data_IF_454146344366
#
_entry.id   IF_454146344366
#
_cell.length_a   1.000
_cell.length_b   1.000
_cell.length_c   1.000
_cell.angle_alpha   90.00
_cell.angle_beta   90.00
_cell.angle_gamma   90.00
#
_symmetry.space_group_name_H-M   'P 1'
#
loop_
_entity.id
_entity.type
_entity.pdbx_description
1 polymer ?
#
# COMPACT_ATOMS: atom_id res chain seq x y z
N UNK A 1 11.22 7.53 -30.37
CA UNK A 1 11.14 7.80 -28.69
C UNK A 1 9.81 7.29 -28.07
N UNK A 2 9.44 5.83 -27.68
CA UNK A 2 8.00 5.41 -27.21
C UNK A 2 8.12 6.36 -25.61
N UNK A 3 6.87 6.48 -25.14
CA UNK A 3 6.41 7.19 -23.72
C UNK A 3 7.05 6.15 -22.84
N UNK A 4 7.12 4.97 -22.72
CA UNK A 4 8.13 4.18 -22.21
C UNK A 4 9.96 4.17 -21.92
N UNK A 5 10.21 4.90 -23.13
CA UNK A 5 11.22 5.10 -23.19
C UNK A 5 11.85 6.21 -22.20
N UNK A 6 11.39 7.27 -22.62
CA UNK A 6 10.89 8.30 -21.63
C UNK A 6 11.36 8.23 -20.31
N UNK A 7 10.50 7.47 -19.66
CA UNK A 7 10.34 7.48 -18.35
C UNK A 7 11.09 6.29 -17.86
N UNK A 8 12.12 5.52 -18.80
CA UNK A 8 13.18 4.39 -18.47
C UNK A 8 14.54 5.57 -18.38
N UNK A 9 14.53 6.65 -19.32
CA UNK A 9 15.40 7.75 -18.88
C UNK A 9 15.60 9.07 -18.05
N UNK A 10 14.14 9.43 -17.78
CA UNK A 10 14.01 9.88 -16.89
C UNK A 10 14.46 9.41 -15.57
N UNK A 11 13.71 7.91 -15.04
CA UNK A 11 13.82 7.84 -13.94
C UNK A 11 15.39 7.06 -13.46
N UNK A 12 15.96 6.71 -14.48
CA UNK A 12 17.50 6.63 -14.35
C UNK A 12 18.26 8.19 -14.32
N UNK A 13 18.18 8.65 -14.73
CA UNK A 13 17.92 10.38 -14.35
C UNK A 13 18.14 10.71 -13.35
N UNK A 14 17.30 10.63 -12.46
CA UNK A 14 17.05 10.23 -10.87
C UNK A 14 17.97 9.51 -9.78
N UNK A 15 17.83 8.30 -10.32
CA UNK A 15 18.58 7.25 -9.69
C UNK A 15 19.87 7.10 -9.92
N UNK A 16 20.29 7.69 -10.85
CA UNK A 16 21.74 7.17 -11.62
C UNK A 16 22.38 5.86 -10.85
N UNK A 17 21.44 5.39 -11.46
CA UNK A 17 21.80 3.35 -10.95
C UNK A 17 20.87 2.44 -11.36
N UNK A 18 21.34 1.38 -12.98
CA UNK A 18 20.56 0.97 -13.25
C UNK A 18 19.59 0.02 -12.55
N UNK A 19 20.53 -0.39 -11.75
CA UNK A 19 19.53 -1.84 -10.71
C UNK A 19 18.66 -0.94 -10.09
N UNK A 20 18.61 -0.16 -9.25
CA UNK A 20 17.73 0.57 -8.82
C UNK A 20 16.42 1.11 -9.70
N UNK A 21 17.23 1.85 -10.67
CA UNK A 21 16.01 2.25 -11.55
C UNK A 21 15.14 0.98 -12.35
N UNK A 22 15.99 -0.50 -12.73
CA UNK A 22 15.07 -1.30 -13.07
C UNK A 22 14.14 -2.28 -12.00
N UNK A 23 14.35 -2.19 -10.37
CA UNK A 23 13.63 -2.15 -9.27
C UNK A 23 11.97 -1.18 -9.50
N UNK A 24 12.78 -0.26 -9.59
CA UNK A 24 11.34 0.97 -9.27
C UNK A 24 10.41 1.30 -10.66
N UNK A 25 10.96 0.52 -12.16
CA UNK A 25 10.47 0.32 -13.02
C UNK A 25 9.46 -1.12 -13.00
N UNK A 26 9.84 -1.77 -12.47
CA UNK A 26 9.70 -3.39 -12.20
C UNK A 26 9.69 -4.21 -13.67
N UNK A 27 11.15 -3.65 -13.99
CA UNK A 27 11.94 -4.20 -15.08
C UNK A 27 13.45 -4.61 -14.94
N UNK A 28 13.98 -5.78 -16.21
CA UNK A 28 15.09 -5.93 -16.19
C UNK A 28 16.34 -5.20 -16.57
N UNK A 29 17.53 -4.97 -15.65
CA UNK A 29 18.57 -4.17 -15.73
C UNK A 29 18.72 -3.64 -17.30
N UNK A 30 18.80 -5.35 -17.65
CA UNK A 30 19.48 -5.25 -19.10
C UNK A 30 18.34 -4.38 -20.24
N UNK A 31 16.86 -4.39 -19.83
CA UNK A 31 15.73 -3.93 -20.52
C UNK A 31 16.13 -2.10 -20.53
N UNK A 32 16.57 -1.76 -19.01
CA UNK A 32 17.13 -0.01 -19.08
C UNK A 32 18.00 -0.36 -19.09
N UNK A 33 19.21 -0.85 -19.61
CA UNK A 33 20.75 -0.51 -20.38
C UNK A 33 20.12 -0.83 -22.02
N UNK A 34 19.31 -1.40 -22.43
CA UNK A 34 19.38 -1.33 -24.15
C UNK A 34 18.53 -0.38 -24.33
N UNK A 35 17.56 0.39 -23.36
CA UNK A 35 16.43 1.13 -23.68
C UNK A 35 17.33 2.86 -23.97
N UNK A 36 18.28 3.01 -22.72
CA UNK A 36 19.20 3.93 -22.81
C UNK A 36 20.50 3.75 -24.38
N UNK A 37 20.61 2.65 -24.78
CA UNK A 37 21.86 2.69 -25.20
C UNK A 37 21.11 2.80 -26.79
N UNK A 38 19.59 2.43 -27.44
CA UNK A 38 19.07 2.63 -27.92
C UNK A 38 18.54 4.23 -28.19
N UNK A 39 18.66 5.01 -27.38
CA UNK A 39 18.31 6.40 -27.25
C UNK A 39 19.22 7.56 -27.72
N UNK A 40 21.02 6.28 -26.98
CA UNK A 40 22.01 7.65 -27.23
C UNK A 40 22.08 7.16 -29.05
N UNK A 41 22.43 5.90 -29.31
CA UNK A 41 22.19 6.00 -30.93
C UNK A 41 21.41 6.27 -31.56
N UNK A 42 20.06 6.41 -31.41
CA UNK A 42 19.50 7.52 -32.11
C UNK A 42 19.67 9.06 -32.14
N UNK A 43 20.16 9.40 -30.92
CA UNK A 43 20.00 10.83 -31.19
C UNK A 43 21.76 11.59 -31.01
N UNK A 44 22.78 9.89 -31.12
CA UNK A 44 23.85 10.38 -31.78
C UNK A 44 25.03 10.83 -30.88
N UNK A 45 24.52 10.99 -29.34
CA UNK A 45 25.35 11.71 -28.39
C UNK A 45 25.48 11.03 -27.04
N UNK A 46 25.98 10.48 -26.39
CA UNK A 46 26.20 10.06 -24.72
C UNK A 46 25.27 11.03 -23.61
N UNK A 47 24.44 9.92 -23.26
CA UNK A 47 23.51 10.74 -22.12
C UNK A 47 24.11 10.77 -21.03
N UNK A 48 24.41 9.62 -20.34
CA UNK A 48 25.22 9.12 -19.50
C UNK A 48 26.75 8.67 -19.75
N UNK A 49 27.34 9.30 -18.75
CA UNK A 49 28.82 9.31 -18.52
C UNK A 49 28.85 7.98 -17.18
N UNK A 50 29.54 6.55 -17.83
CA UNK A 50 29.59 5.58 -17.23
C UNK A 50 31.07 5.17 -17.21
N UNK A 51 31.21 4.91 -15.57
CA UNK A 51 32.29 4.20 -14.91
C UNK A 51 31.88 2.79 -13.82
N UNK A 52 32.78 1.99 -13.67
CA UNK A 52 32.73 1.13 -13.30
C UNK A 52 32.09 1.63 -11.52
N UNK A 53 32.09 2.57 -11.73
CA UNK A 53 31.84 3.03 -10.19
C UNK A 53 30.77 4.43 -9.94
N UNK A 54 30.51 4.83 -10.86
CA UNK A 54 29.89 5.87 -11.22
C UNK A 54 28.68 6.05 -12.38
N UNK A 55 27.49 6.33 -12.68
CA UNK A 55 26.50 6.92 -13.30
C UNK A 55 26.26 8.33 -13.57
N UNK A 56 26.34 9.23 -14.13
CA UNK A 56 26.08 11.02 -14.13
C UNK A 56 25.33 11.42 -15.52
N UNK A 57 25.04 12.08 -15.85
CA UNK A 57 24.29 13.15 -16.93
C UNK A 57 25.29 13.83 -17.48
N UNK A 58 25.25 13.43 -18.77
CA UNK A 58 26.47 14.45 -19.42
C UNK A 58 25.81 15.43 -19.69
N UNK A 59 26.18 17.14 -20.05
CA UNK A 59 25.61 18.37 -20.22
C UNK A 59 24.74 18.27 -21.29
N UNK A 60 24.47 17.19 -22.23
CA UNK A 60 23.59 17.19 -23.18
C UNK A 60 22.14 16.24 -22.65
N UNK A 61 23.06 15.34 -21.70
CA UNK A 61 21.98 14.17 -20.83
C UNK A 61 20.78 15.20 -19.56
N UNK A 62 21.81 16.48 -18.91
CA UNK A 62 20.65 16.66 -18.20
C UNK A 62 20.10 17.89 -18.82
N UNK A 63 20.39 18.95 -19.80
CA UNK A 63 19.29 19.36 -20.93
C UNK A 63 18.15 18.73 -21.21
N UNK A 64 18.28 17.63 -22.22
CA UNK A 64 17.20 16.57 -22.49
C UNK A 64 16.53 16.50 -21.01
N UNK A 65 16.99 15.98 -20.20
CA UNK A 65 16.56 15.49 -18.54
C UNK A 65 15.03 16.48 -18.36
N UNK A 66 15.38 17.93 -18.70
CA UNK A 66 14.89 19.14 -18.23
C UNK A 66 13.62 19.93 -19.58
N UNK A 67 14.05 19.33 -20.41
CA UNK A 67 13.03 19.34 -21.51
C UNK A 67 12.15 18.16 -21.53
N UNK A 68 12.38 16.91 -20.83
CA UNK A 68 11.41 15.63 -21.32
C UNK A 68 11.01 15.79 -20.22
N UNK A 69 11.11 15.98 -19.05
CA UNK A 69 10.26 16.32 -17.78
C UNK A 69 8.98 17.51 -18.04
N UNK A 70 9.50 18.32 -18.74
CA UNK A 70 8.49 19.45 -19.09
C UNK A 70 7.25 19.00 -20.04
N UNK A 71 7.83 18.35 -21.12
CA UNK A 71 7.34 17.56 -22.01
C UNK A 71 6.19 15.92 -21.36
N UNK A 72 7.02 15.42 -20.05
CA UNK A 72 6.25 14.19 -19.66
C UNK A 72 4.95 14.81 -18.52
N UNK A 73 5.15 15.61 -18.03
CA UNK A 73 4.53 16.45 -16.63
C UNK A 73 3.32 17.16 -17.97
N UNK A 74 3.55 17.77 -19.21
CA UNK A 74 2.59 18.22 -19.60
C UNK A 74 1.65 17.42 -20.31
N UNK A 75 2.32 15.80 -20.49
CA UNK A 75 1.93 15.09 -21.63
C UNK A 75 0.47 13.97 -20.07
N UNK A 76 1.03 14.15 -18.89
CA UNK A 76 0.41 13.65 -17.65
C UNK A 76 -0.55 14.43 -17.44
N UNK A 77 -0.37 15.84 -17.54
CA UNK A 77 -2.01 16.48 -17.53
C UNK A 77 -2.65 16.53 -18.52
N UNK A 78 -2.24 16.50 -19.97
CA UNK A 78 -3.32 15.99 -20.57
C UNK A 78 -4.01 15.01 -20.43
N UNK A 79 -3.40 13.84 -20.03
CA UNK A 79 -4.19 12.21 -19.92
C UNK A 79 -5.10 12.62 -18.59
N UNK A 80 -4.68 13.40 -17.61
CA UNK A 80 -4.82 13.58 -16.52
C UNK A 80 -6.78 14.76 -16.68
N UNK A 81 -5.96 15.53 -17.69
CA UNK A 81 -7.66 16.50 -17.94
C UNK A 81 -8.64 15.44 -18.90
N UNK A 82 -8.25 14.55 -19.88
CA UNK A 82 -9.04 13.77 -20.30
C UNK A 82 -9.70 12.66 -19.89
N UNK A 83 -9.45 12.24 -18.81
CA UNK A 83 -9.52 11.35 -17.80
C UNK A 83 -10.42 11.79 -16.82
N UNK A 84 -10.25 12.81 -16.66
CA UNK A 84 -11.28 14.16 -15.32
C UNK A 84 -12.44 14.36 -16.18
N UNK A 85 -12.37 14.94 -17.38
CA UNK A 85 -13.45 14.39 -18.30
C UNK A 85 -14.28 13.23 -18.32
N UNK A 86 -13.32 11.62 -18.42
CA UNK A 86 -14.08 10.60 -18.46
C UNK A 86 -14.56 10.19 -17.30
N UNK A 87 -14.20 10.35 -16.20
CA UNK A 87 -14.46 10.71 -14.54
C UNK A 87 -16.30 11.01 -14.25
N UNK A 88 -16.81 12.00 -15.04
CA UNK A 88 -17.85 12.23 -15.48
C UNK A 88 -18.31 13.12 -13.56
N UNK A 89 -18.90 14.59 -13.79
CA UNK A 89 -19.36 15.11 -12.94
C UNK A 89 -20.62 14.29 -11.97
N UNK A 90 -20.05 14.10 -11.30
CA UNK A 90 -21.81 13.34 -10.40
C UNK A 90 -21.08 11.48 -10.09
N UNK A 91 -19.90 11.31 -10.11
CA UNK A 91 -19.21 9.73 -10.00
C UNK A 91 -19.07 9.60 -8.82
N UNK A 92 -19.53 8.46 -8.03
CA UNK A 92 -19.13 8.29 -6.62
C UNK A 92 -18.00 7.30 -6.95
N UNK A 93 -16.81 7.39 -6.58
CA UNK A 93 -15.89 6.38 -6.10
C UNK A 93 -16.09 5.37 -4.77
N UNK A 94 -16.54 4.49 -4.82
CA UNK A 94 -16.94 3.46 -3.69
C UNK A 94 -15.40 2.38 -3.36
N UNK A 95 -14.77 3.18 -2.11
CA UNK A 95 -13.23 2.71 -1.64
C UNK A 95 -13.90 2.15 -0.37
N UNK A 96 -13.93 0.91 -0.41
CA UNK A 96 -14.00 0.02 0.94
C UNK A 96 -12.49 0.13 1.76
N UNK A 97 -12.02 0.25 2.87
CA UNK A 97 -11.00 0.39 3.93
C UNK A 97 -11.23 -0.60 4.74
N UNK A 98 -10.62 -0.96 5.45
CA UNK A 98 -10.08 -1.83 6.84
C UNK A 98 -9.99 -0.86 7.81
N UNK A 99 -11.60 -1.20 8.71
CA UNK A 99 -10.91 -0.14 10.18
C UNK A 99 -10.67 1.19 9.86
N UNK A 100 -9.70 1.91 10.71
CA UNK A 100 -9.60 3.08 10.95
C UNK A 100 -8.43 3.67 10.02
N UNK A 101 -8.46 3.16 8.73
CA UNK A 101 -7.51 3.24 7.51
C UNK A 101 -8.20 4.29 6.97
N UNK A 102 -9.15 4.26 7.08
CA UNK A 102 -9.93 5.18 6.40
C UNK A 102 -9.88 6.93 6.66
N UNK A 103 -9.03 7.36 8.28
CA UNK A 103 -8.93 8.26 8.29
C UNK A 103 -7.45 8.95 8.20
N UNK A 104 -6.71 8.03 7.73
CA UNK A 104 -5.89 8.20 7.18
C UNK A 104 -5.34 8.84 5.79
N UNK A 105 -6.20 8.18 4.90
CA UNK A 105 -6.51 8.02 3.54
C UNK A 105 -7.18 9.97 3.27
N UNK A 106 -7.23 11.10 4.49
CA UNK A 106 -7.87 12.20 3.85
C UNK A 106 -7.33 12.92 2.92
N UNK A 107 -5.95 12.62 3.05
CA UNK A 107 -4.89 13.73 2.36
C UNK A 107 -5.01 13.21 0.78
N UNK A 108 -5.41 11.68 0.80
CA UNK A 108 -5.29 11.08 -0.60
C UNK A 108 -6.36 11.65 -1.40
N UNK A 109 -7.75 11.11 -0.38
CA UNK A 109 -8.68 11.61 -0.85
C UNK A 109 -8.83 13.30 -1.15
N UNK A 110 -8.48 14.13 -0.47
CA UNK A 110 -8.34 15.78 -1.03
C UNK A 110 -7.60 16.08 -2.13
N UNK A 111 -6.55 15.32 -2.45
CA UNK A 111 -5.68 15.21 -3.21
C UNK A 111 -6.22 15.06 -4.83
N UNK A 112 -7.26 13.94 -4.46
CA UNK A 112 -8.01 13.29 -5.49
C UNK A 112 -9.07 14.43 -5.74
N UNK A 113 -9.75 15.13 -5.12
CA UNK A 113 -11.06 15.86 -5.06
C UNK A 113 -10.40 17.33 -5.54
N UNK A 114 -8.97 17.64 -5.50
CA UNK A 114 -8.77 18.57 -6.11
C UNK A 114 -8.27 18.09 -7.51
N UNK A 115 -7.57 17.38 -7.62
CA UNK A 115 -7.38 17.01 -9.32
C UNK A 115 -8.27 16.62 -10.17
N UNK A 116 -9.98 16.19 -9.55
CA UNK A 116 -11.33 15.62 -10.28
C UNK A 116 -11.96 16.24 -9.82
N UNK A 117 -12.38 17.60 -9.99
CA UNK A 117 -14.16 18.03 -9.54
C UNK A 117 -15.25 17.81 -10.06
N UNK A 118 -15.90 17.64 -8.90
CA UNK A 118 -17.07 16.66 -8.93
C UNK A 118 -17.19 15.17 -8.94
N UNK A 119 -15.58 14.62 -8.97
CA UNK A 119 -15.69 13.32 -8.19
C UNK A 119 -15.73 13.36 -6.85
N UNK A 120 -16.67 12.43 -6.31
CA UNK A 120 -16.80 12.08 -4.99
C UNK A 120 -16.30 10.48 -4.47
N UNK A 121 -15.88 11.18 -3.07
CA UNK A 121 -15.39 9.49 -2.95
C UNK A 121 -16.40 8.35 -1.73
N UNK A 122 -16.75 7.74 -1.52
CA UNK A 122 -17.94 7.02 -0.18
C UNK A 122 -17.26 5.87 0.13
N UNK A 123 -16.61 5.99 1.67
CA UNK A 123 -16.32 4.59 2.06
C UNK A 123 -16.98 3.62 2.22
N UNK A 124 -16.76 2.77 2.36
CA UNK A 124 -17.99 1.71 2.70
C UNK A 124 -16.46 0.46 3.69
N UNK A 125 -17.32 -0.44 4.96
CA UNK A 125 -16.14 -0.97 5.62
C UNK A 125 -15.49 -2.44 4.98
N UNK A 126 -14.05 -2.67 4.82
CA UNK A 126 -14.24 -4.34 4.63
C UNK A 126 -14.35 -4.93 5.63
N UNK A 127 -14.62 -6.38 5.61
CA UNK A 127 -14.79 -7.03 6.84
C UNK A 127 -13.45 -8.11 6.38
N UNK A 128 -13.10 -8.55 7.59
CA UNK A 128 -12.01 -9.71 7.52
C UNK A 128 -12.35 -10.91 6.88
N UNK A 129 -13.61 -11.34 6.94
CA UNK A 129 -14.40 -12.83 6.75
C UNK A 129 -13.85 -12.85 5.14
N UNK A 130 -14.45 -11.97 4.21
CA UNK A 130 -14.67 -12.11 2.76
C UNK A 130 -13.97 -10.74 2.16
N UNK A 131 -12.62 -10.47 2.39
CA UNK A 131 -12.18 -8.43 2.01
C UNK A 131 -12.14 -8.77 0.47
N UNK A 132 -12.53 -9.68 -0.24
CA UNK A 132 -12.41 -9.62 -1.71
C UNK A 132 -13.64 -9.65 -2.22
N UNK A 133 -14.61 -9.75 -1.52
CA UNK A 133 -16.35 -10.66 -2.13
C UNK A 133 -17.05 -8.62 -2.86
N UNK A 134 -16.75 -7.44 -2.50
CA UNK A 134 -17.59 -6.61 -2.98
C UNK A 134 -16.60 -6.19 -4.14
N UNK A 135 -15.41 -6.22 -4.18
CA UNK A 135 -14.77 -6.03 -5.71
C UNK A 135 -15.09 -6.94 -6.19
N UNK A 136 -15.12 -8.61 -6.00
CA UNK A 136 -15.74 -9.46 -7.19
C UNK A 136 -17.22 -9.27 -7.27
N UNK A 137 -17.41 -8.80 -6.68
CA UNK A 137 -19.07 -8.28 -7.00
C UNK A 137 -19.88 -7.02 -7.88
N UNK A 138 -18.61 -6.29 -7.79
CA UNK A 138 -18.77 -4.81 -8.44
C UNK A 138 -19.13 -3.73 -7.36
N UNK A 139 -19.32 -4.01 -6.24
CA UNK A 139 -20.14 -3.14 -4.78
C UNK A 139 -18.66 -2.04 -4.50
N UNK A 140 -17.96 -2.64 -4.64
CA UNK A 140 -16.84 -1.54 -4.63
C UNK A 140 -16.18 -1.22 -5.59
N UNK A 141 -15.35 -0.38 -6.01
CA UNK A 141 -14.69 -0.12 -6.89
C UNK A 141 -13.05 -0.36 -6.83
N UNK A 142 -12.68 -0.03 -5.54
CA UNK A 142 -11.64 -0.15 -5.23
C UNK A 142 -11.24 -0.58 -3.83
N UNK A 143 -10.82 -1.20 -2.75
CA UNK A 143 -10.58 -1.66 -1.85
C UNK A 143 -9.07 -0.99 -1.24
N UNK A 144 -8.17 -0.57 0.27
CA UNK A 144 -7.57 -0.61 0.59
C UNK A 144 -7.06 -1.24 1.41
N UNK A 145 -6.50 -2.30 1.29
CA UNK A 145 -6.05 -3.65 1.78
C UNK A 145 -4.81 -3.78 2.32
N UNK A 146 -4.29 -4.61 3.51
CA UNK A 146 -2.79 -4.97 3.65
C UNK A 146 -2.35 -5.99 2.52
N UNK A 147 -0.81 -5.85 2.81
CA UNK A 147 -0.41 -6.73 1.48
C UNK A 147 0.16 -8.17 2.14
N UNK A 148 0.33 -9.31 1.49
CA UNK A 148 0.28 -9.30 0.35
C UNK A 148 -1.15 -9.24 -0.20
N UNK A 149 -1.14 -9.34 -1.30
CA UNK A 149 -3.03 -9.68 -2.03
C UNK A 149 -2.71 -10.70 -3.95
N UNK A 150 -2.84 -11.54 -3.74
CA UNK A 150 -2.19 -12.66 -4.70
C UNK A 150 -3.16 -13.26 -5.45
N UNK A 151 -4.23 -12.47 -5.62
CA UNK A 151 -5.80 -12.80 -6.36
C UNK A 151 -5.36 -12.51 -7.86
N UNK A 152 -5.33 -13.69 -8.97
CA UNK A 152 -5.20 -13.61 -10.26
C UNK A 152 -6.34 -12.72 -11.06
N UNK A 153 -7.64 -12.27 -10.68
CA UNK A 153 -8.50 -11.44 -10.90
C UNK A 153 -8.25 -10.10 -10.49
N UNK A 154 -7.78 -9.52 -9.63
CA UNK A 154 -7.06 -8.76 -8.82
C UNK A 154 -5.99 -7.81 -9.12
N UNK A 155 -5.91 -6.37 -9.19
CA UNK A 155 -5.11 -5.33 -9.47
C UNK A 155 -4.37 -5.22 -8.80
N UNK A 156 -3.45 -5.07 -7.97
CA UNK A 156 -2.63 -4.15 -6.93
C UNK A 156 -1.75 -3.05 -6.98
N UNK A 157 -2.39 -2.25 -6.47
CA UNK A 157 -1.69 -0.38 -7.24
C UNK A 157 -0.54 -0.28 -6.23
N UNK A 158 -0.93 0.80 -5.94
CA UNK A 158 0.40 1.79 -5.02
C UNK A 158 -0.06 1.62 -3.51
N UNK A 159 0.82 1.27 -2.94
CA UNK A 159 0.98 1.70 -1.47
C UNK A 159 0.26 2.93 -1.34
N UNK A 160 -0.45 2.98 -0.26
CA UNK A 160 -0.80 3.89 -0.20
C UNK A 160 -0.53 4.36 1.74
N UNK A 161 -0.21 3.12 2.45
CA UNK A 161 0.02 3.63 4.22
C UNK A 161 0.72 2.30 4.56
N UNK A 162 1.58 3.09 5.32
CA UNK A 162 2.55 1.81 6.00
C UNK A 162 2.14 1.57 7.24
N UNK A 163 2.32 1.11 8.35
CA UNK A 163 2.49 0.90 9.86
C UNK A 163 2.59 0.29 10.52
N UNK A 164 3.41 0.79 11.65
CA UNK A 164 3.59 -0.22 12.64
C UNK A 164 2.88 -1.35 13.20
N UNK A 165 3.31 -2.51 13.62
CA UNK A 165 2.46 -3.52 14.45
C UNK A 165 2.19 -3.39 16.18
N UNK A 166 1.13 -3.87 16.05
CA UNK A 166 1.01 -4.11 17.78
C UNK A 166 0.32 -5.54 18.10
N UNK A 167 -0.01 -5.48 19.09
CA UNK A 167 -0.58 -6.73 19.87
C UNK A 167 -1.68 -6.07 20.74
N UNK A 168 -2.99 -6.60 20.62
CA UNK A 168 -3.97 -6.64 21.06
C UNK A 168 -3.99 -7.53 21.90
N UNK A 169 -4.36 -6.95 23.39
CA UNK A 169 -4.44 -8.31 24.59
C UNK A 169 -5.25 -7.54 25.75
N UNK A 170 -5.63 -8.00 26.46
CA UNK A 170 -6.44 -7.50 27.86
C UNK A 170 -5.43 -6.76 28.44
N UNK A 171 -6.39 -5.87 29.35
CA UNK A 171 -5.67 -5.19 30.34
C UNK A 171 -5.08 -6.25 31.66
N UNK A 172 -5.26 -7.40 32.15
CA UNK A 172 -5.08 -8.04 32.75
C UNK A 172 -3.82 -9.14 32.54
N UNK A 173 -3.55 -9.00 31.05
CA UNK A 173 -2.96 -10.01 30.71
C UNK A 173 -0.96 -9.67 30.58
N UNK A 174 -0.40 -10.86 30.93
CA UNK A 174 0.80 -10.64 31.59
C UNK A 174 1.96 -9.72 30.73
N UNK A 175 1.59 -9.59 29.17
CA UNK A 175 1.85 -9.13 28.24
C UNK A 175 1.57 -7.39 28.13
N UNK A 176 0.39 -6.89 28.38
CA UNK A 176 0.28 -5.88 29.01
C UNK A 176 1.20 -4.73 30.07
N UNK A 177 1.40 -5.34 30.32
CA UNK A 177 2.53 -4.11 31.51
C UNK A 177 3.87 -4.47 30.74
N UNK A 178 4.32 -5.00 29.80
CA UNK A 178 5.66 -5.44 29.14
C UNK A 178 5.43 -3.77 28.07
N UNK A 179 6.74 -2.94 27.95
CA UNK A 179 7.26 -2.44 26.72
C UNK A 179 7.26 -2.87 25.39
N UNK A 180 6.97 -3.73 25.31
CA UNK A 180 6.91 -4.07 23.81
C UNK A 180 6.77 -6.45 23.96
N UNK A 181 6.17 -6.88 22.74
CA UNK A 181 6.18 -8.22 22.46
C UNK A 181 6.44 -8.57 21.36
N UNK A 182 7.23 -10.03 20.72
CA UNK A 182 7.57 -10.35 19.76
C UNK A 182 6.77 -11.53 19.60
N UNK A 183 6.82 -11.93 18.09
CA UNK A 183 5.98 -12.70 17.77
C UNK A 183 6.18 -14.01 17.84
N UNK A 184 7.38 -14.30 18.46
CA UNK A 184 7.62 -15.77 18.96
C UNK A 184 6.27 -15.68 20.77
N UNK A 185 6.07 -14.94 21.40
CA UNK A 185 5.15 -14.35 22.36
C UNK A 185 3.87 -15.27 22.26
N UNK A 186 3.30 -14.75 20.62
CA UNK A 186 2.07 -15.87 20.14
C UNK A 186 2.33 -17.22 20.16
N UNK A 187 3.08 -18.00 20.41
CA UNK A 187 3.49 -19.19 20.38
C UNK A 187 2.30 -19.87 21.86
N UNK A 188 2.38 -19.25 22.87
CA UNK A 188 1.55 -19.54 24.22
C UNK A 188 0.18 -18.72 24.20
N UNK A 189 -0.60 -18.19 23.16
CA UNK A 189 -1.37 -17.00 22.96
C UNK A 189 -2.82 -17.87 21.92
N UNK A 190 -3.53 -17.98 22.33
CA UNK A 190 -4.96 -18.16 21.09
C UNK A 190 -5.00 -16.46 20.44
N UNK A 191 -5.31 -17.01 19.33
CA UNK A 191 -5.23 -15.79 18.25
C UNK A 191 -6.23 -15.59 18.01
N UNK A 192 -6.93 -15.11 17.50
CA UNK A 192 -8.30 -14.68 16.30
C UNK A 192 -8.17 -15.34 14.88
N UNK A 193 -9.19 -16.11 15.19
CA UNK A 193 -9.15 -16.68 13.39
C UNK A 193 -10.51 -16.11 12.92
N UNK A 194 -9.85 -15.57 11.45
CA UNK A 194 -10.76 -14.63 10.54
C UNK A 194 -11.69 -15.21 9.70
N UNK A 195 -12.21 -17.00 10.31
CA UNK A 195 -12.77 -17.50 9.58
C UNK A 195 -12.36 -18.04 7.59
N UNK A 196 -12.81 -19.20 7.64
CA UNK A 196 -12.24 -20.16 5.92
C UNK A 196 -12.50 -19.00 4.88
N UNK A 197 -13.52 -17.92 4.63
CA UNK A 197 -13.66 -17.23 3.51
C UNK A 197 -12.72 -16.52 2.90
N UNK A 198 -11.76 -15.75 4.17
CA UNK A 198 -10.62 -14.89 3.15
C UNK A 198 -9.49 -16.19 3.57
N UNK A 199 -8.43 -16.06 1.96
CA UNK A 199 -7.73 -16.86 1.94
C UNK A 199 -6.68 -17.34 2.93
N UNK A 200 -6.17 -18.49 3.07
CA UNK A 200 -5.14 -18.53 4.13
C UNK A 200 -4.08 -17.53 4.08
N UNK A 201 -3.53 -17.15 3.10
CA UNK A 201 -1.89 -16.42 2.61
C UNK A 201 -2.17 -15.37 3.35
N UNK A 202 -3.46 -14.85 2.93
CA UNK A 202 -4.00 -13.23 3.52
C UNK A 202 -3.67 -12.94 4.72
N UNK A 203 -4.94 -14.09 5.56
CA UNK A 203 -4.80 -14.19 7.19
C UNK A 203 -3.27 -14.67 7.85
N UNK A 204 -2.56 -15.28 7.20
CA UNK A 204 -1.32 -15.55 7.54
C UNK A 204 -0.05 -14.14 7.65
N UNK A 205 -0.37 -13.55 6.53
CA UNK A 205 0.24 -12.16 6.79
C UNK A 205 -0.09 -11.01 7.76
N UNK A 206 -0.88 -11.51 8.46
CA UNK A 206 -1.27 -10.84 9.82
C UNK A 206 -1.47 -11.41 11.19
N UNK A 207 -1.20 -12.33 10.95
CA UNK A 207 -1.77 -13.42 11.87
C UNK A 207 -0.74 -14.97 10.96
N UNK A 208 0.22 -14.82 11.72
CA UNK A 208 1.20 -16.27 11.15
C UNK A 208 0.83 -17.42 11.45
N UNK A 209 0.80 -18.76 11.11
CA UNK A 209 0.50 -20.10 11.61
C UNK A 209 1.85 -20.53 12.70
N UNK A 210 2.91 -19.94 12.31
CA UNK A 210 4.22 -20.74 13.48
C UNK A 210 4.76 -18.71 13.41
N UNK A 211 5.30 -18.85 15.15
CA UNK A 211 6.59 -18.16 15.48
C UNK A 211 7.59 -18.13 14.12
N UNK A 212 8.60 -17.29 14.41
CA UNK A 212 10.17 -16.88 13.70
C UNK A 212 11.11 -18.35 14.36
N UNK A 213 11.15 -18.90 15.50
CA UNK A 213 11.54 -19.86 15.76
C UNK A 213 10.77 -21.48 15.13
N UNK A 214 9.50 -21.53 14.61
CA UNK A 214 9.00 -22.35 14.14
C UNK A 214 7.79 -23.21 14.92
N UNK A 215 7.28 -22.39 16.29
CA UNK A 215 6.56 -22.98 16.96
C UNK A 215 4.99 -22.68 16.34
N UNK A 216 4.57 -23.89 16.69
CA UNK A 216 3.11 -23.40 16.46
C UNK A 216 1.95 -22.23 17.21
N UNK A 217 0.81 -21.37 16.14
CA UNK A 217 0.14 -20.51 16.98
C UNK A 217 -0.68 -20.77 17.38
N UNK A 218 -1.57 -21.31 18.33
CA UNK A 218 -3.21 -21.77 18.45
C UNK A 218 -3.60 -20.84 17.68
N UNK A 219 -5.08 -21.07 17.22
CA UNK A 219 -6.11 -20.18 16.84
C UNK A 219 -7.25 -20.27 17.99
N UNK A 220 -7.94 -19.50 18.28
CA UNK A 220 -8.80 -19.25 19.15
C UNK A 220 -10.06 -19.01 18.74
N UNK A 221 -11.05 -17.90 19.34
CA UNK A 221 -12.71 -18.09 18.80
C UNK A 221 -12.19 -17.11 17.09
N UNK A 222 -13.21 -17.42 16.44
CA UNK A 222 -13.37 -17.08 15.06
C UNK A 222 -14.14 -15.62 15.29
N UNK A 223 -13.53 -14.60 14.43
CA UNK A 223 -14.58 -13.31 14.52
C UNK A 223 -14.08 -12.46 13.60
N UNK A 224 -15.04 -11.98 12.67
CA UNK A 224 -15.64 -11.47 11.40
C UNK A 224 -15.31 -9.94 11.40
N UNK A 225 -15.53 -9.44 12.65
CA UNK A 225 -15.38 -7.71 12.71
C UNK A 225 -14.50 -7.39 13.36
N UNK A 226 -14.19 -5.65 13.17
CA UNK A 226 -12.97 -5.47 14.44
C UNK A 226 -13.34 -5.56 15.84
N UNK A 227 -14.72 -5.15 15.68
CA UNK A 227 -15.32 -4.94 17.28
C UNK A 227 -15.57 -6.30 17.81
N UNK A 228 -15.98 -7.61 16.96
CA UNK A 228 -15.84 -8.82 17.47
C UNK A 228 -14.24 -9.10 18.23
N UNK A 229 -13.35 -9.33 17.12
CA UNK A 229 -11.92 -9.37 17.98
C UNK A 229 -11.65 -7.99 19.16
N UNK A 230 -11.84 -6.91 19.39
CA UNK A 230 -12.13 -6.12 20.21
C UNK A 230 -12.39 -6.98 21.62
N UNK A 231 -13.96 -7.02 21.36
CA UNK A 231 -14.47 -7.59 22.69
C UNK A 231 -13.88 -8.96 23.17
N UNK A 232 -13.69 -9.67 22.34
CA UNK A 232 -12.96 -11.05 22.24
C UNK A 232 -11.67 -11.20 23.20
N UNK A 233 -10.64 -10.01 22.56
CA UNK A 233 -9.65 -9.71 23.38
C UNK A 233 -9.60 -9.17 25.26
N UNK A 234 -10.51 -8.11 25.07
CA UNK A 234 -11.15 -7.42 26.40
C UNK A 234 -11.54 -8.71 27.36
N UNK A 235 -12.60 -9.56 26.85
CA UNK A 235 -13.14 -11.10 27.47
C UNK A 235 -11.77 -11.77 27.73
N UNK A 236 -10.48 -11.27 27.28
CA UNK A 236 -9.06 -12.42 27.70
C UNK A 236 -9.21 -13.59 27.09
N UNK A 237 -9.95 -14.10 26.05
CA UNK A 237 -10.28 -15.12 25.55
C UNK A 237 -9.24 -15.59 24.26
N UNK A 238 -8.19 -14.44 23.97
CA UNK A 238 -7.47 -14.48 22.88
C UNK A 238 -6.64 -13.12 22.98
N UNK A 239 -5.63 -12.90 22.30
CA UNK A 239 -4.91 -11.62 21.74
C UNK A 239 -4.84 -11.70 20.23
N UNK A 240 -4.64 -10.44 19.43
CA UNK A 240 -4.48 -10.50 17.97
C UNK A 240 -3.74 -8.98 17.60
N UNK A 241 -2.66 -9.86 16.56
CA UNK A 241 -1.87 -8.83 16.16
C UNK A 241 -2.61 -7.68 15.23
N UNK A 242 -2.39 -6.46 14.84
CA UNK A 242 -2.89 -5.51 14.54
C UNK A 242 -1.99 -4.88 14.07
N UNK A 243 -2.66 -3.57 13.11
CA UNK A 243 -1.66 -2.69 12.60
C UNK A 243 -1.31 -1.23 13.53
N UNK A 244 -1.10 -0.92 14.18
CA UNK A 244 -0.35 0.35 14.66
C UNK A 244 -1.36 1.41 14.67
N UNK A 245 -2.01 1.93 14.02
CA UNK A 245 -3.16 2.31 13.31
C UNK A 245 -4.36 2.22 14.43
N UNK A 246 -4.62 1.05 14.42
CA UNK A 246 -5.81 0.45 14.99
C UNK A 246 -5.91 1.09 16.97
N UNK A 247 -4.25 1.24 17.56
CA UNK A 247 -4.17 1.76 18.73
C UNK A 247 -4.23 3.10 18.68
N UNK A 248 -3.76 3.89 17.73
CA UNK A 248 -4.30 5.19 17.56
C UNK A 248 -5.77 6.02 17.72
N UNK A 249 -6.18 5.15 16.94
CA UNK A 249 -8.06 5.47 16.77
C UNK A 249 -8.81 4.66 18.13
N UNK A 250 -8.13 3.66 18.50
CA UNK A 250 -9.55 3.15 19.41
C UNK A 250 -8.47 3.00 20.61
N UNK A 251 -9.62 3.61 21.95
CA UNK A 251 -8.92 3.45 23.29
C UNK A 251 -10.26 2.36 24.34
N UNK A 252 -10.27 0.90 23.42
CA UNK A 252 -11.59 0.26 23.90
C UNK A 252 -11.73 -0.48 25.53
N UNK A 253 -12.27 0.29 26.20
CA UNK A 253 -12.22 -0.33 27.60
C UNK A 253 -11.37 -2.01 28.06
N UNK A 254 -10.50 -1.84 28.37
CA UNK A 254 -10.39 -3.34 29.03
C UNK A 254 -9.25 -3.92 27.73
N UNK A 255 -8.62 -3.53 27.03
CA UNK A 255 -7.82 -3.58 26.05
C UNK A 255 -6.57 -3.08 26.02
N UNK A 256 -5.05 -3.21 25.66
CA UNK A 256 -4.00 -2.81 25.87
C UNK A 256 -3.60 -2.91 24.54
N UNK A 257 -2.57 -2.17 24.07
CA UNK A 257 -2.00 -2.14 22.20
C UNK A 257 -0.97 -2.30 22.63
N UNK A 258 0.14 -3.45 22.34
CA UNK A 258 1.61 -3.85 23.17
C UNK A 258 2.09 -3.71 21.54
N UNK A 259 3.73 -3.08 21.64
CA UNK A 259 3.79 -2.85 20.28
C UNK A 259 4.69 -4.36 19.98
N UNK A 260 4.67 -4.53 18.86
CA UNK A 260 5.11 -6.12 18.38
C UNK A 260 6.40 -5.59 17.72
N UNK A 261 7.97 -5.64 18.29
CA UNK A 261 8.83 -5.45 17.84
C UNK A 261 9.81 -5.96 16.38
N UNK A 262 9.43 -7.29 16.42
CA UNK A 262 9.79 -8.22 15.25
C UNK A 262 8.85 -8.17 14.45
N UNK A 263 7.48 -7.84 14.27
CA UNK A 263 6.68 -7.74 13.04
C UNK A 263 7.01 -7.10 11.71
N UNK A 264 7.15 -7.63 10.62
CA UNK A 264 7.57 -6.41 9.54
C UNK A 264 6.05 -5.09 9.72
N UNK A 265 6.34 -4.17 8.71
CA UNK A 265 5.89 -2.96 8.99
C UNK A 265 4.00 -3.47 7.75
N UNK A 266 2.86 -3.28 8.15
CA UNK A 266 2.05 -3.50 7.71
C UNK A 266 2.27 -2.55 6.35
N UNK A 267 1.66 -2.93 5.37
CA UNK A 267 1.68 -2.27 3.88
C UNK A 267 0.44 -2.32 3.06
N UNK A 268 -0.52 -1.27 3.45
CA UNK A 268 -1.63 -1.36 2.92
C UNK A 268 -1.76 -0.46 1.20
N UNK A 269 -2.53 -1.45 0.41
CA UNK A 269 -2.33 -0.56 -1.24
C UNK A 269 -3.75 -0.51 -1.41
N UNK A 270 -3.67 0.35 -2.64
CA UNK A 270 -5.51 -0.08 -3.67
C UNK A 270 -4.83 -1.55 -4.57
N UNK A 271 -6.54 -2.05 -4.49
CA UNK A 271 -7.04 -3.26 -4.82
C UNK A 271 -8.21 -3.02 -5.32
N UNK A 272 -7.99 -3.66 -6.70
CA UNK A 272 -9.20 -3.41 -7.72
C UNK A 272 -9.46 -4.74 -8.79
N UNK A 273 -11.31 -4.81 -8.91
CA UNK A 273 -11.08 -5.74 -9.98
C UNK A 273 -9.91 -5.57 -11.70
N UNK A 274 -9.39 -6.74 -11.84
CA UNK A 274 -8.85 -6.26 -13.36
C UNK A 274 -9.77 -5.80 -14.19
N UNK A 275 -11.40 -6.66 -14.09
CA UNK A 275 -12.50 -6.46 -15.24
C UNK A 275 -12.79 -4.60 -15.24
N UNK A 276 -12.39 -4.08 -14.15
CA UNK A 276 -13.41 -2.91 -13.47
C UNK A 276 -12.46 -1.70 -13.48
N UNK A 277 -11.12 -1.82 -13.84
CA UNK A 277 -10.46 -1.21 -13.99
C UNK A 277 -10.73 0.50 -15.19
N UNK A 278 -11.59 1.18 -14.18
CA UNK A 278 -12.39 2.16 -14.87
C UNK A 278 -11.27 3.81 -14.71
N UNK A 279 -11.69 4.92 -14.99
CA UNK A 279 -10.99 6.16 -15.18
C UNK A 279 -10.65 6.92 -13.96
N UNK A 280 -11.91 6.33 -13.00
CA UNK A 280 -11.78 6.61 -11.74
C UNK A 280 -11.00 6.22 -10.86
N UNK A 281 -10.79 4.72 -11.01
CA UNK A 281 -9.68 3.91 -10.05
C UNK A 281 -8.83 4.37 -10.64
N UNK A 282 -8.39 4.56 -11.81
CA UNK A 282 -7.05 4.85 -12.44
C UNK A 282 -6.17 6.06 -11.77
N UNK A 283 -7.18 6.96 -11.88
CA UNK A 283 -7.34 8.20 -11.39
C UNK A 283 -6.84 8.25 -9.83
N UNK A 284 -7.68 7.57 -9.25
CA UNK A 284 -7.02 7.69 -7.54
C UNK A 284 -5.67 7.21 -7.48
N UNK A 285 -5.34 5.60 -8.28
CA UNK A 285 -3.95 5.04 -8.00
C UNK A 285 -3.02 5.90 -8.72
N UNK A 286 -3.02 6.93 -9.61
CA UNK A 286 -1.98 7.57 -10.18
C UNK A 286 -1.87 9.03 -9.12
N UNK A 287 -3.06 9.89 -8.16
CA UNK A 287 -3.13 10.39 -7.04
C UNK A 287 -2.00 9.66 -6.22
N UNK A 288 -2.39 8.61 -5.89
CA UNK A 288 -1.96 7.79 -5.05
C UNK A 288 -0.43 7.77 -4.83
N UNK A 289 0.24 7.16 -6.39
CA UNK A 289 1.34 7.03 -6.60
C UNK A 289 2.48 8.39 -6.12
N UNK A 290 1.44 9.42 -6.37
CA UNK A 290 2.28 10.87 -7.06
C UNK A 290 2.64 11.33 -5.31
N UNK A 291 1.51 11.23 -4.29
CA UNK A 291 1.86 11.46 -3.11
C UNK A 291 2.62 10.52 -2.58
N UNK A 292 3.01 9.25 -2.90
CA UNK A 292 3.47 8.22 -1.82
C UNK A 292 3.07 7.96 -0.88
N UNK A 293 3.32 6.37 0.31
CA UNK A 293 2.68 6.14 0.71
C UNK A 293 2.50 6.90 1.96
N UNK A 294 1.81 6.96 3.01
CA UNK A 294 1.50 7.99 4.33
C UNK A 294 2.21 6.78 5.46
N UNK A 295 3.25 7.51 6.40
CA UNK A 295 3.80 6.43 6.93
C UNK A 295 3.25 7.03 8.47
N UNK A 296 2.86 6.16 9.15
CA UNK A 296 2.20 6.23 10.45
C UNK A 296 3.91 5.93 10.61
N UNK A 297 4.70 7.01 11.46
CA UNK A 297 5.99 6.69 12.54
C UNK A 297 5.52 6.65 13.76
N UNK A 298 5.76 6.27 14.52
CA UNK A 298 5.35 5.89 16.10
C UNK A 298 6.05 8.15 17.06
N UNK A 299 5.91 9.00 15.64
CA UNK A 299 6.15 9.91 16.49
C UNK A 299 5.32 11.52 16.43
N UNK A 300 4.24 11.23 15.58
CA UNK A 300 2.82 12.01 15.73
C UNK A 300 2.12 12.12 16.79
N UNK A 301 2.01 12.97 18.02
CA UNK A 301 1.11 13.45 18.94
C UNK A 301 0.03 14.00 18.08
N UNK A 302 -1.21 13.58 18.41
CA UNK A 302 -2.45 14.74 18.18
C UNK A 302 -2.81 15.93 18.54
N UNK A 303 -2.23 16.95 17.43
CA UNK A 303 -2.53 18.47 17.60
C UNK A 303 -4.00 18.66 17.81
#
# INVERSE_FOLDING_TARGET
>A
MELRDIEIFLTLAEELHFGRTAERLRVSQARVSQAISRQERRIGVVLFDRTSRRVALTPVGRRLREDLRQAYDLLQEGLARAEAAGVGAGRTLRLGVFGHAGYELRPLVDAFRARHPGADVRFSEVTGGDPFAALRAGDADAHVLWLPVAEPDLTVGPTVLVTGRVLAVSAGHPLAGRGGASLEDLADEHVVDLGPAAPEYWVASMVPTRTPLGRRIPRGPVARTFHEILALVAAGQCVHPLGEIAARYNRPPGVVFVPLHDAPALRFALVWSSTADGPAVRALARTAADLGPLSLDGSGEPG
#
